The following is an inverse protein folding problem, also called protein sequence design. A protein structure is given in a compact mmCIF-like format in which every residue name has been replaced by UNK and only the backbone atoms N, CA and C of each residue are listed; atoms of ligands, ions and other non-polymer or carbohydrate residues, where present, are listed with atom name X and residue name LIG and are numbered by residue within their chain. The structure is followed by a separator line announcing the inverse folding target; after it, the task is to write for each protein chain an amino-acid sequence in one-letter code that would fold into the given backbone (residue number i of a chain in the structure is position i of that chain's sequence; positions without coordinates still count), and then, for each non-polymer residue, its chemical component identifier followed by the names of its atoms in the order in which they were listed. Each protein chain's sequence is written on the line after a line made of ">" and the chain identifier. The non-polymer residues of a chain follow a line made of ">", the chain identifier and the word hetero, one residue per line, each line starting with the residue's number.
data_IF_550802414997
#
_entry.id   IF_550802414997
#
_cell.length_a   1.000
_cell.length_b   1.000
_cell.length_c   1.000
_cell.angle_alpha   90.00
_cell.angle_beta   90.00
_cell.angle_gamma   90.00
#
_symmetry.space_group_name_H-M   'P 1'
#
loop_
_entity.id
_entity.type
_entity.pdbx_description
1 polymer ?
#
# COMPACT_ATOMS: atom_id res chain seq x y z
N UNK A 1 36.27 9.77 -36.94
CA UNK A 1 34.61 9.30 -37.30
C UNK A 1 34.31 8.79 -35.86
N UNK A 2 33.35 9.65 -35.22
CA UNK A 2 32.95 8.94 -33.97
C UNK A 2 31.77 9.23 -33.63
N UNK A 3 31.32 7.72 -33.36
CA UNK A 3 29.81 7.31 -33.62
C UNK A 3 29.15 7.70 -32.39
N UNK A 4 27.93 8.71 -32.85
CA UNK A 4 27.28 8.86 -31.92
C UNK A 4 26.20 7.81 -31.59
N UNK A 5 26.26 7.00 -30.07
CA UNK A 5 25.38 6.45 -29.70
C UNK A 5 24.16 7.14 -29.76
N UNK A 6 23.16 6.58 -30.24
CA UNK A 6 21.62 7.66 -30.23
C UNK A 6 21.05 6.68 -29.28
N UNK A 7 21.19 6.78 -27.90
CA UNK A 7 20.29 5.69 -26.63
C UNK A 7 19.00 6.30 -26.54
N UNK A 8 17.87 6.26 -27.35
CA UNK A 8 16.43 6.97 -27.50
C UNK A 8 16.01 7.01 -26.02
N UNK A 9 16.78 7.06 -25.07
CA UNK A 9 16.07 6.92 -23.43
C UNK A 9 16.12 8.36 -23.51
N UNK A 10 14.84 9.12 -22.83
CA UNK A 10 14.93 10.61 -22.29
C UNK A 10 15.75 10.51 -20.85
N UNK A 11 15.96 11.80 -21.05
CA UNK A 11 17.12 12.18 -19.79
C UNK A 11 16.84 11.38 -18.53
N UNK A 12 15.59 11.38 -18.21
CA UNK A 12 15.02 11.04 -16.95
C UNK A 12 15.23 9.91 -16.69
N UNK A 13 15.57 8.93 -17.82
CA UNK A 13 15.42 7.49 -17.53
C UNK A 13 16.97 7.16 -17.50
N UNK A 14 18.30 7.48 -18.03
CA UNK A 14 19.18 7.50 -18.08
C UNK A 14 19.76 7.83 -16.70
N UNK A 15 19.58 8.42 -15.53
CA UNK A 15 20.24 8.70 -14.35
C UNK A 15 19.06 7.72 -13.10
N UNK A 16 18.21 7.01 -13.50
CA UNK A 16 17.63 6.10 -12.51
C UNK A 16 18.87 5.14 -12.17
N UNK A 17 19.80 5.19 -11.69
CA UNK A 17 20.19 4.38 -10.65
C UNK A 17 18.95 3.72 -10.05
N UNK A 18 18.99 2.42 -10.13
CA UNK A 18 17.90 1.56 -9.24
C UNK A 18 18.55 1.33 -8.47
N UNK A 19 18.41 2.51 -7.14
CA UNK A 19 19.37 2.10 -5.76
C UNK A 19 18.47 1.08 -5.18
N UNK A 20 18.97 -0.24 -5.32
CA UNK A 20 18.86 -1.44 -4.63
C UNK A 20 19.34 -1.67 -3.13
N UNK A 21 19.13 -0.53 -2.46
CA UNK A 21 19.75 -0.54 -1.23
C UNK A 21 18.40 -1.73 -0.92
N UNK A 22 18.70 -2.52 -0.48
CA UNK A 22 18.00 -3.87 0.42
C UNK A 22 16.75 -3.25 0.81
N UNK A 23 15.99 -3.33 0.25
CA UNK A 23 14.79 -2.43 0.12
C UNK A 23 14.11 -3.30 1.30
N UNK A 24 13.90 -2.33 2.39
CA UNK A 24 13.55 -2.73 3.93
C UNK A 24 12.19 -3.65 4.08
N UNK A 25 11.66 -4.66 3.83
CA UNK A 25 10.60 -5.27 3.80
C UNK A 25 9.25 -4.48 5.06
N UNK A 26 9.81 -4.16 5.75
CA UNK A 26 9.27 -3.49 6.78
C UNK A 26 8.44 -2.22 6.66
N UNK A 27 9.41 -1.89 6.13
CA UNK A 27 9.17 -0.13 5.35
C UNK A 27 8.37 -0.08 4.03
N UNK A 28 8.24 -1.36 3.39
CA UNK A 28 7.67 -1.10 2.27
C UNK A 28 5.82 -1.55 2.59
N UNK A 29 5.95 -2.84 3.46
CA UNK A 29 4.65 -3.21 3.95
C UNK A 29 3.97 -2.17 4.50
N UNK A 30 4.54 -1.78 5.64
CA UNK A 30 3.87 -0.10 6.43
C UNK A 30 3.27 0.57 5.61
N UNK A 31 4.35 1.53 4.72
CA UNK A 31 4.13 2.08 3.73
C UNK A 31 3.06 2.08 2.96
N UNK A 32 3.15 0.36 2.36
CA UNK A 32 1.81 0.12 1.17
C UNK A 32 0.73 0.29 1.97
N UNK A 33 0.41 -0.18 3.18
CA UNK A 33 -0.72 -0.44 4.34
C UNK A 33 -1.70 1.40 4.53
N UNK A 34 -0.30 2.08 4.98
CA UNK A 34 -0.82 3.31 5.31
C UNK A 34 -1.72 4.64 3.82
N UNK A 35 -1.02 3.71 2.52
CA UNK A 35 -1.34 4.46 1.42
C UNK A 35 -2.87 3.97 0.90
N UNK A 36 -2.65 2.62 1.04
CA UNK A 36 -4.13 2.12 0.78
C UNK A 36 -5.27 2.48 2.08
N UNK A 37 -4.37 2.41 3.12
CA UNK A 37 -5.49 3.36 4.37
C UNK A 37 -6.06 5.00 3.64
N UNK A 38 -4.82 5.63 3.12
CA UNK A 38 -5.50 7.22 3.03
C UNK A 38 -6.28 6.91 1.64
N UNK A 39 -6.05 5.78 0.51
CA UNK A 39 -7.20 5.67 -0.56
C UNK A 39 -8.58 5.35 -0.11
N UNK A 40 -8.78 4.17 0.80
CA UNK A 40 -9.81 4.17 1.64
C UNK A 40 -10.56 5.19 2.24
N UNK A 41 -10.10 5.97 2.96
CA UNK A 41 -10.42 7.35 3.28
C UNK A 41 -11.18 8.29 2.21
N UNK A 42 -10.36 8.22 1.33
CA UNK A 42 -10.83 9.22 -0.15
C UNK A 42 -11.94 8.67 -1.21
N UNK A 43 -11.97 7.26 -0.85
CA UNK A 43 -12.78 6.75 -1.52
C UNK A 43 -14.10 7.06 -1.39
N UNK A 44 -14.91 7.52 -2.55
CA UNK A 44 -16.25 8.24 -2.67
C UNK A 44 -17.60 6.50 -3.00
N UNK A 45 -16.75 5.68 -3.98
CA UNK A 45 -17.49 4.55 -3.97
C UNK A 45 -17.30 3.24 -2.75
N UNK A 46 -18.47 2.30 -3.13
CA UNK A 46 -18.27 1.21 -2.46
C UNK A 46 -17.55 0.21 -2.79
N UNK A 47 -17.33 -0.20 -3.99
CA UNK A 47 -16.37 -1.32 -4.37
C UNK A 47 -15.05 -0.70 -4.50
N UNK A 48 -14.20 0.72 -4.58
CA UNK A 48 -13.08 1.64 -4.54
C UNK A 48 -12.41 1.26 -2.94
N UNK A 49 -13.37 1.10 -2.41
CA UNK A 49 -13.46 0.96 -0.73
C UNK A 49 -13.73 -0.21 -0.57
N UNK A 50 -14.22 -1.44 -0.65
CA UNK A 50 -13.45 -2.41 -0.19
C UNK A 50 -12.35 -2.68 -1.04
N UNK A 51 -11.98 -2.84 -2.15
CA UNK A 51 -10.56 -2.60 -2.86
C UNK A 51 -9.45 -2.52 -2.01
N UNK A 52 -9.51 -1.74 -1.46
CA UNK A 52 -8.62 -0.59 -0.72
C UNK A 52 -8.11 -1.57 0.78
N UNK A 53 -9.73 -1.47 1.50
CA UNK A 53 -9.71 -2.54 2.69
C UNK A 53 -9.32 -3.94 2.63
N UNK A 54 -9.28 -4.29 1.22
CA UNK A 54 -8.68 -5.67 1.24
C UNK A 54 -7.36 -5.94 0.83
N UNK A 55 -7.15 -4.99 0.30
CA UNK A 55 -5.40 -4.56 0.20
C UNK A 55 -4.44 -4.43 1.80
N UNK A 56 -5.40 -3.47 2.66
CA UNK A 56 -4.98 -3.82 3.79
C UNK A 56 -4.67 -4.89 4.62
N UNK A 57 -5.76 -5.82 3.96
CA UNK A 57 -6.25 -7.07 4.78
C UNK A 57 -4.44 -7.98 4.02
N UNK A 58 -4.11 -8.26 2.83
CA UNK A 58 -3.34 -8.40 2.57
C UNK A 58 -1.89 -7.91 2.88
N UNK A 59 -1.45 -6.44 3.18
CA UNK A 59 -0.11 -6.43 4.13
C UNK A 59 -0.54 -7.54 5.32
N UNK A 60 -1.31 -7.10 6.35
CA UNK A 60 -1.24 -7.89 7.35
C UNK A 60 -0.86 -9.35 7.38
N UNK A 61 -2.14 -9.97 6.32
CA UNK A 61 -1.27 -11.88 6.00
C UNK A 61 0.17 -11.81 5.91
N UNK A 62 0.53 -10.85 4.84
CA UNK A 62 2.28 -10.97 4.20
C UNK A 62 2.78 -10.77 5.82
N UNK A 63 2.71 -10.03 6.63
CA UNK A 63 3.36 -10.10 7.97
C UNK A 63 3.27 -11.40 8.90
N UNK A 64 2.31 -12.17 8.64
CA UNK A 64 2.40 -13.40 9.44
C UNK A 64 3.25 -14.74 8.86
N UNK A 65 3.55 -14.22 7.57
CA UNK A 65 4.31 -15.21 6.59
C UNK A 65 6.02 -15.11 7.80
N UNK A 66 6.08 -16.75 7.98
CA UNK A 66 7.93 -16.75 8.37
C UNK A 66 8.77 -16.67 8.02
N UNK A 67 10.10 -16.39 8.12
CA UNK A 67 11.16 -16.43 7.88
C UNK A 67 11.46 -15.00 6.36
N UNK A 68 10.31 -14.18 6.14
CA UNK A 68 10.46 -13.08 5.41
C UNK A 68 10.85 -12.11 6.31
N UNK A 69 11.53 -11.81 7.72
CA UNK A 69 12.52 -10.63 8.24
C UNK A 69 11.53 -9.94 8.80
N UNK A 70 10.39 -10.21 8.99
CA UNK A 70 8.78 -9.16 9.22
C UNK A 70 9.08 -9.01 10.83
N UNK A 71 9.65 -7.83 11.38
CA UNK A 71 9.66 -7.49 12.63
C UNK A 71 8.12 -7.43 13.88
N UNK A 72 8.47 -7.70 14.61
CA UNK A 72 6.92 -7.60 15.78
C UNK A 72 6.25 -6.28 15.51
N UNK A 73 7.10 -4.87 15.22
CA UNK A 73 7.00 -3.71 15.42
C UNK A 73 5.83 -3.45 13.88
N UNK A 74 6.32 -4.49 12.78
CA UNK A 74 5.85 -4.12 11.78
C UNK A 74 4.32 -4.77 11.84
N UNK A 75 4.49 -5.84 12.45
CA UNK A 75 3.34 -6.73 12.64
C UNK A 75 2.15 -5.54 13.34
N UNK A 76 2.25 -5.22 14.59
CA UNK A 76 1.80 -4.38 15.22
C UNK A 76 1.36 -3.20 14.69
N UNK A 77 2.12 -2.63 13.81
CA UNK A 77 1.50 -1.49 13.09
C UNK A 77 0.57 -1.94 11.72
N UNK A 78 0.81 -2.74 11.13
CA UNK A 78 -0.42 -3.42 10.23
C UNK A 78 -1.25 -4.00 11.01
N UNK A 79 -1.23 -4.22 12.23
CA UNK A 79 -2.73 -4.53 12.87
C UNK A 79 -3.60 -3.60 13.32
N UNK A 80 -2.67 -2.49 13.68
CA UNK A 80 -3.24 -1.40 14.17
C UNK A 80 -4.50 -0.58 12.56
N UNK A 81 -3.21 -0.47 11.34
CA UNK A 81 -3.86 0.25 10.16
C UNK A 81 -5.06 -1.07 9.82
N UNK A 82 -5.41 -1.78 9.83
CA UNK A 82 -6.09 -2.81 9.91
C UNK A 82 -7.18 -2.51 10.56
N UNK A 83 -6.88 -2.53 11.78
CA UNK A 83 -7.88 -2.06 12.66
C UNK A 83 -8.85 -0.45 12.75
N UNK A 84 -7.82 -0.20 12.09
CA UNK A 84 -8.17 1.37 11.98
C UNK A 84 -9.64 1.49 10.53
N UNK A 85 -8.80 0.88 9.69
CA UNK A 85 -9.68 0.79 7.96
C UNK A 85 -10.71 -0.21 8.53
N UNK A 86 -10.56 -1.15 9.26
CA UNK A 86 -11.96 -1.98 9.58
C UNK A 86 -13.25 -1.07 10.29
N UNK A 87 -12.73 0.18 11.33
CA UNK A 87 -13.53 0.26 11.61
C UNK A 87 -14.19 1.54 11.05
N UNK A 88 -12.94 2.38 9.73
CA UNK A 88 -14.03 3.41 8.66
C UNK A 88 -14.89 2.85 8.24
N UNK A 89 -13.91 1.48 7.56
CA UNK A 89 -14.61 0.77 6.27
C UNK A 89 -16.19 0.89 6.56
N UNK A 90 -16.44 0.01 7.83
CA UNK A 90 -18.00 -0.61 8.24
C UNK A 90 -18.64 0.62 8.88
N UNK A 91 -18.06 1.79 9.27
CA UNK A 91 -19.04 3.04 9.27
C UNK A 91 -19.19 4.01 8.27
N UNK A 92 -18.67 4.02 7.42
CA UNK A 92 -18.97 3.90 5.65
C UNK A 92 -20.22 3.54 5.16
N UNK A 93 -20.00 2.17 5.53
CA UNK A 93 -21.29 1.12 4.98
C UNK A 93 -22.43 1.42 5.92
N UNK A 94 -22.80 1.49 7.18
CA UNK A 94 -23.63 1.29 8.25
C UNK A 94 -24.41 3.26 7.76
N UNK A 95 -23.90 3.76 7.36
CA UNK A 95 -23.80 5.31 6.67
C UNK A 95 -24.55 5.40 5.33
N UNK A 96 -24.03 4.59 4.47
CA UNK A 96 -24.50 4.06 3.03
C UNK A 96 -25.91 3.31 3.33
N UNK A 97 -26.23 2.77 3.85
CA UNK A 97 -27.20 1.73 4.51
C UNK A 97 -28.62 2.64 5.20
N UNK A 98 -28.06 3.49 5.86
CA UNK A 98 -29.27 4.55 6.05
C UNK A 98 -29.35 5.74 5.50
N UNK A 99 -29.05 5.94 4.11
CA UNK A 99 -29.31 6.88 3.51
C UNK A 99 -30.20 6.31 1.80
N UNK A 100 -29.88 4.51 2.13
CA UNK A 100 -31.09 4.10 1.09
C UNK A 100 -32.45 3.95 1.48
N UNK A 101 -32.40 3.94 2.95
CA UNK A 101 -33.53 3.63 3.47
C UNK A 101 -34.51 4.91 3.43
#
# INVERSE_FOLDING_TARGET
>A
MSRKNNTGLPLSEQDREVVLTESDINTILVNGAQISLTKLRRAQNTDAQLCYYAEIGVYLEVSLSRGAGITDETMSALEEIHRIATHEYMDSRKLSAKAED
#
